data_IF_865217666043
#
_entry.id   IF_865217666043
#
_cell.length_a   1.000
_cell.length_b   1.000
_cell.length_c   1.000
_cell.angle_alpha   90.00
_cell.angle_beta   90.00
_cell.angle_gamma   90.00
#
_symmetry.space_group_name_H-M   'P 1'
#
loop_
_entity.id
_entity.type
_entity.pdbx_description
1 polymer ?
#
# COMPACT_ATOMS: atom_id res chain seq x y z
N UNK A 1 24.02 -9.34 -13.86
CA UNK A 1 22.90 -9.01 -14.39
C UNK A 1 21.79 -9.99 -14.25
N UNK A 2 22.33 -11.31 -15.31
CA UNK A 2 21.31 -12.17 -15.19
C UNK A 2 20.11 -12.49 -13.67
N UNK A 3 21.24 -12.82 -12.72
CA UNK A 3 20.86 -13.08 -11.35
C UNK A 3 19.36 -11.93 -10.82
N UNK A 4 19.85 -11.00 -11.17
CA UNK A 4 19.14 -9.88 -10.68
C UNK A 4 17.60 -9.91 -11.25
N UNK A 5 18.25 -9.76 -12.44
CA UNK A 5 16.67 -10.38 -13.61
C UNK A 5 15.83 -11.30 -12.94
N UNK A 6 16.23 -11.94 -12.33
CA UNK A 6 15.47 -13.44 -12.30
C UNK A 6 15.28 -13.06 -10.62
N UNK A 7 15.58 -12.47 -10.04
CA UNK A 7 15.24 -11.90 -8.52
C UNK A 7 14.08 -10.77 -8.80
N UNK A 8 14.06 -9.88 -9.86
CA UNK A 8 12.89 -9.24 -10.02
C UNK A 8 11.90 -9.74 -10.33
N UNK A 9 11.66 -10.84 -11.42
CA UNK A 9 10.88 -11.67 -12.14
C UNK A 9 9.84 -12.49 -10.94
N UNK A 10 10.46 -13.50 -10.13
CA UNK A 10 10.43 -14.00 -8.67
C UNK A 10 9.68 -13.21 -8.13
N UNK A 11 10.32 -12.20 -7.64
CA UNK A 11 9.72 -10.91 -6.53
C UNK A 11 8.28 -10.72 -7.27
N UNK A 12 7.90 -10.00 -8.36
CA UNK A 12 6.69 -9.60 -9.34
C UNK A 12 5.69 -11.15 -9.26
N UNK A 13 6.43 -12.21 -9.59
CA UNK A 13 5.19 -13.14 -9.46
C UNK A 13 4.50 -13.46 -8.41
N UNK A 14 5.26 -13.34 -7.41
CA UNK A 14 5.35 -13.91 -5.55
C UNK A 14 3.91 -12.58 -5.44
N UNK A 15 4.14 -11.08 -6.21
CA UNK A 15 3.27 -10.01 -6.06
C UNK A 15 1.78 -10.27 -6.38
N UNK A 16 1.98 -11.11 -7.45
CA UNK A 16 0.85 -11.42 -8.75
C UNK A 16 -0.03 -11.87 -7.79
N UNK A 17 0.72 -13.28 -7.53
CA UNK A 17 0.32 -14.49 -6.71
C UNK A 17 -0.97 -14.33 -5.82
N UNK A 18 -0.49 -13.24 -4.79
CA UNK A 18 -1.19 -12.84 -4.00
C UNK A 18 -2.00 -11.81 -3.97
N UNK A 19 -1.89 -10.74 -5.34
CA UNK A 19 -3.30 -10.29 -5.61
C UNK A 19 -4.33 -11.42 -5.80
N UNK A 20 -3.95 -12.16 -6.60
CA UNK A 20 -5.09 -13.24 -7.16
C UNK A 20 -5.97 -13.93 -5.94
N UNK A 21 -5.05 -14.20 -5.07
CA UNK A 21 -5.25 -15.13 -3.39
C UNK A 21 -6.42 -13.93 -2.96
N UNK A 22 -5.63 -13.02 -2.58
CA UNK A 22 -6.79 -11.83 -2.17
C UNK A 22 -7.72 -11.49 -2.82
N UNK A 23 -7.63 -11.54 -4.53
CA UNK A 23 -9.33 -11.46 -5.01
C UNK A 23 -10.54 -12.35 -4.96
N UNK A 24 -9.60 -13.76 -4.97
CA UNK A 24 -10.29 -15.06 -4.59
C UNK A 24 -10.99 -14.94 -3.49
N UNK A 25 -10.29 -14.74 -2.45
CA UNK A 25 -10.57 -14.47 -0.82
C UNK A 25 -11.81 -13.58 -0.75
N UNK A 26 -11.71 -12.51 -1.49
CA UNK A 26 -13.17 -11.82 -1.59
C UNK A 26 -14.16 -11.60 -2.15
N UNK A 27 -13.85 -12.61 -3.38
CA UNK A 27 -15.28 -12.79 -4.39
C UNK A 27 -15.77 -13.98 -3.43
N UNK A 28 -15.00 -14.94 -2.70
CA UNK A 28 -15.80 -16.32 -1.79
C UNK A 28 -16.00 -16.31 -0.63
N UNK A 29 -15.72 -14.93 -0.30
CA UNK A 29 -15.89 -15.27 1.18
C UNK A 29 -16.25 -13.66 2.00
N UNK A 30 -17.03 -13.52 3.15
CA UNK A 30 -16.99 -12.16 3.81
C UNK A 30 -15.87 -11.61 4.47
N UNK A 31 -14.60 -11.93 4.25
CA UNK A 31 -13.50 -11.84 4.82
C UNK A 31 -12.74 -10.81 3.81
N UNK A 32 -11.31 -10.22 4.09
CA UNK A 32 -10.85 -9.57 3.18
C UNK A 32 -9.83 -9.72 4.00
N UNK A 33 -8.34 -9.57 3.46
CA UNK A 33 -6.73 -9.32 4.15
C UNK A 33 -6.75 -8.02 4.90
N UNK A 34 -6.41 -8.07 6.17
CA UNK A 34 -6.29 -7.61 7.41
C UNK A 34 -5.42 -6.03 6.73
N UNK A 35 -6.31 -4.63 7.15
CA UNK A 35 -5.67 -3.88 6.27
C UNK A 35 -4.04 -3.69 7.04
N UNK A 36 -3.53 -4.18 7.74
CA UNK A 36 -2.02 -4.29 8.39
C UNK A 36 -1.07 -4.76 7.66
N UNK A 37 -1.66 -5.90 7.06
CA UNK A 37 -1.47 -6.69 5.83
C UNK A 37 -1.24 -6.15 5.06
N UNK A 38 -2.08 -5.99 4.60
CA UNK A 38 -2.22 -4.99 3.08
C UNK A 38 -0.85 -3.78 2.98
N UNK A 39 -1.22 -3.03 4.07
CA UNK A 39 0.19 -1.82 4.28
C UNK A 39 1.34 -2.34 4.46
N UNK A 40 1.48 -3.70 4.72
CA UNK A 40 2.71 -4.52 4.34
C UNK A 40 3.37 -4.99 2.56
N UNK A 41 2.02 -5.17 2.46
CA UNK A 41 1.94 -5.39 0.73
C UNK A 41 2.44 -4.43 -0.09
N UNK A 42 1.45 -3.30 0.44
CA UNK A 42 1.95 -1.64 -0.20
C UNK A 42 3.47 -1.65 -0.49
N UNK A 43 4.21 -1.87 0.49
CA UNK A 43 5.63 -0.94 1.10
C UNK A 43 6.16 -2.28 -0.19
N UNK A 44 5.88 -3.33 0.16
CA UNK A 44 6.39 -4.26 -1.00
C UNK A 44 5.92 -4.56 -2.44
N UNK A 45 5.21 -3.88 -2.71
CA UNK A 45 4.93 -3.13 -4.54
C UNK A 45 5.13 -1.87 -4.62
N UNK A 46 5.84 -1.03 -3.63
CA UNK A 46 6.89 0.27 -4.06
C UNK A 46 8.05 -0.19 -4.23
N UNK A 47 8.58 -1.24 -3.16
CA UNK A 47 10.30 -2.09 -3.34
C UNK A 47 10.60 -2.42 -4.65
N UNK A 48 9.20 -3.18 -5.35
CA UNK A 48 9.36 -3.62 -6.47
C UNK A 48 9.64 -2.95 -7.83
N UNK A 49 8.69 -2.09 -7.48
CA UNK A 49 8.59 -0.77 -8.54
C UNK A 49 10.46 0.14 -8.92
N UNK A 50 10.56 0.27 -7.37
CA UNK A 50 11.82 1.33 -7.30
C UNK A 50 13.03 0.45 -7.50
N UNK A 51 13.17 -1.12 -7.74
CA UNK A 51 13.84 -1.80 -8.40
C UNK A 51 14.03 -2.25 -10.14
N UNK A 52 13.04 -1.84 -10.17
CA UNK A 52 12.44 -2.43 -11.91
C UNK A 52 13.26 -0.99 -12.29
N UNK A 53 12.67 0.32 -11.58
CA UNK A 53 13.65 1.73 -12.09
C UNK A 53 14.78 1.47 -11.69
N UNK A 54 15.42 1.43 -11.05
CA UNK A 54 17.07 1.57 -10.81
C UNK A 54 17.50 0.47 -12.10
N UNK A 55 17.01 -0.74 -12.09
CA UNK A 55 17.22 -1.71 -13.02
C UNK A 55 17.13 -1.39 -14.55
N UNK A 56 16.09 -0.54 -14.73
CA UNK A 56 16.18 0.50 -16.09
C UNK A 56 17.10 1.70 -16.01
N UNK A 57 17.73 2.06 -15.19
CA UNK A 57 18.72 3.42 -15.21
C UNK A 57 20.06 3.04 -15.49
N UNK A 58 20.19 1.91 -14.83
CA UNK A 58 21.31 0.94 -14.84
C UNK A 58 21.46 0.52 -16.35
N UNK A 59 20.56 -0.17 -17.36
CA UNK A 59 20.66 -0.39 -18.53
C UNK A 59 20.86 0.98 -19.75
N UNK A 60 19.89 1.69 -18.86
CA UNK A 60 20.12 3.46 -20.13
C UNK A 60 21.82 3.72 -19.96
N UNK A 61 22.51 3.63 -18.37
CA UNK A 61 24.18 3.92 -18.44
C UNK A 61 25.05 2.90 -19.25
N UNK A 62 24.38 1.80 -19.35
CA UNK A 62 25.21 0.66 -20.29
C UNK A 62 25.08 0.56 -21.99
N UNK A 63 24.33 1.46 -21.92
CA UNK A 63 24.48 1.67 -23.71
C UNK A 63 25.80 2.28 -23.86
N UNK A 64 26.41 1.85 -24.95
CA UNK A 64 27.43 2.12 -25.64
C UNK A 64 27.44 3.23 -26.68
N UNK A 65 26.24 3.69 -27.31
CA UNK A 65 26.18 4.84 -27.88
C UNK A 65 26.04 5.84 -27.55
N UNK A 66 27.37 6.97 -28.07
CA UNK A 66 27.90 8.04 -27.47
C UNK A 66 27.55 9.45 -28.50
N UNK A 67 26.31 9.01 -29.46
CA UNK A 67 25.77 10.10 -30.02
C UNK A 67 24.79 11.23 -29.09
N UNK A 68 25.20 12.32 -29.26
CA UNK A 68 24.70 13.71 -28.40
C UNK A 68 23.24 13.17 -28.12
N UNK A 69 22.12 13.01 -28.97
CA UNK A 69 21.07 12.66 -29.37
C UNK A 69 20.60 11.80 -27.97
N UNK A 70 21.75 10.31 -28.43
CA UNK A 70 21.33 9.09 -27.77
C UNK A 70 21.59 9.57 -25.87
N UNK A 71 22.73 10.33 -25.95
CA UNK A 71 22.85 11.32 -24.35
C UNK A 71 21.94 11.88 -23.88
N UNK A 72 21.40 12.57 -24.50
CA UNK A 72 20.45 13.43 -24.09
C UNK A 72 19.18 12.95 -24.41
N UNK A 73 18.54 11.91 -24.98
CA UNK A 73 17.42 10.64 -24.59
C UNK A 73 17.54 10.14 -23.49
N UNK A 74 18.90 10.17 -23.14
CA UNK A 74 18.97 9.06 -21.74
C UNK A 74 19.01 9.58 -20.26
N UNK A 75 19.65 10.97 -20.67
CA UNK A 75 19.16 11.84 -19.47
C UNK A 75 17.90 12.29 -19.10
N UNK A 76 17.35 12.64 -20.55
CA UNK A 76 15.68 12.58 -19.81
C UNK A 76 14.85 11.72 -19.31
N UNK A 77 15.14 10.37 -19.94
CA UNK A 77 14.04 8.97 -19.41
C UNK A 77 15.06 8.73 -18.27
N UNK A 78 16.43 9.19 -17.88
CA UNK A 78 16.35 8.78 -16.25
C UNK A 78 15.94 9.92 -15.33
N UNK A 79 15.89 11.09 -15.70
CA UNK A 79 14.97 12.04 -15.09
C UNK A 79 13.88 11.51 -14.65
N UNK A 80 13.10 11.65 -15.46
CA UNK A 80 11.34 10.80 -15.63
C UNK A 80 11.43 9.51 -15.04
N UNK A 81 12.31 8.94 -14.81
CA UNK A 81 11.93 7.60 -13.91
C UNK A 81 12.35 7.83 -12.82
N UNK A 82 13.48 9.20 -12.34
CA UNK A 82 13.62 9.06 -10.96
C UNK A 82 12.21 9.90 -10.22
N UNK A 83 11.50 10.96 -11.05
CA UNK A 83 10.10 11.89 -10.84
C UNK A 83 9.30 10.34 -10.68
N UNK A 84 8.61 9.01 -11.37
CA UNK A 84 8.14 8.52 -10.92
C UNK A 84 8.03 7.92 -9.31
N UNK A 85 9.74 7.45 -9.62
CA UNK A 85 10.03 6.68 -8.40
C UNK A 85 9.98 7.96 -7.14
N UNK A 86 10.26 9.02 -6.73
CA UNK A 86 9.77 9.86 -6.34
C UNK A 86 8.36 9.90 -5.57
N UNK A 87 7.54 10.20 -6.95
CA UNK A 87 5.87 9.93 -6.72
C UNK A 87 5.54 8.90 -6.19
N UNK A 88 6.06 7.16 -6.45
CA UNK A 88 5.40 6.50 -6.07
C UNK A 88 5.64 6.40 -4.58
N UNK A 89 6.85 7.12 -3.93
CA UNK A 89 7.11 7.32 -2.40
C UNK A 89 6.32 8.23 -1.84
N UNK A 90 6.37 9.71 -2.23
CA UNK A 90 5.18 10.58 -1.87
C UNK A 90 4.22 10.10 -1.80
N UNK A 91 3.41 9.41 -2.71
CA UNK A 91 1.77 9.54 -2.86
C UNK A 91 1.10 8.90 -1.70
N UNK A 92 1.73 7.45 -1.36
CA UNK A 92 1.39 7.01 -0.19
C UNK A 92 1.64 7.52 1.09
N UNK A 93 2.89 8.19 1.20
CA UNK A 93 3.72 9.16 2.38
C UNK A 93 2.08 10.04 2.90
N UNK A 94 1.88 10.77 1.66
CA UNK A 94 0.74 11.88 2.11
C UNK A 94 -0.71 11.18 2.17
N UNK A 95 -0.73 9.88 2.29
CA UNK A 95 -2.31 9.39 2.86
C UNK A 95 -1.84 8.85 4.00
N UNK A 96 -2.04 9.63 5.23
CA UNK A 96 -2.26 9.55 6.26
C UNK A 96 -2.89 8.15 6.72
N UNK A 97 -2.77 6.62 6.44
CA UNK A 97 -3.96 5.91 6.93
C UNK A 97 -3.03 5.00 8.17
N UNK A 98 -3.88 5.07 9.59
CA UNK A 98 -3.10 4.57 11.01
C UNK A 98 -3.45 2.80 10.84
N UNK A 99 -2.82 1.71 10.98
CA UNK A 99 -3.93 0.87 11.35
C UNK A 99 -3.46 0.35 12.54
N UNK A 100 -3.84 0.07 13.39
CA UNK A 100 -3.90 -0.88 14.58
C UNK A 100 -5.09 -1.92 15.36
N UNK A 101 -4.37 -2.92 16.23
CA UNK A 101 -5.70 -3.46 16.53
C UNK A 101 -6.47 -2.92 17.86
N UNK A 102 -7.51 -2.46 18.02
CA UNK A 102 -8.16 -2.12 19.30
C UNK A 102 -9.07 -3.41 19.83
N UNK A 103 -9.23 -3.51 21.31
CA UNK A 103 -10.30 -4.84 21.68
C UNK A 103 -10.79 -3.83 22.53
N UNK A 104 -12.33 -4.21 21.92
CA UNK A 104 -13.69 -3.42 22.54
C UNK A 104 -14.26 -4.48 22.97
N UNK A 105 -14.97 -4.49 24.31
CA UNK A 105 -15.64 -5.57 24.80
C UNK A 105 -15.37 -7.66 24.55
N UNK A 106 -14.49 -7.27 24.84
CA UNK A 106 -13.17 -9.02 24.58
C UNK A 106 -13.50 -9.10 23.17
N UNK A 107 -13.77 -8.41 22.32
CA UNK A 107 -13.93 -8.79 20.72
C UNK A 107 -12.59 -7.69 20.60
N UNK A 108 -11.14 -8.09 19.58
CA UNK A 108 -10.33 -7.75 18.84
C UNK A 108 -10.86 -6.94 16.98
N UNK A 109 -10.57 -5.86 17.19
CA UNK A 109 -10.75 -5.39 15.83
C UNK A 109 -9.73 -4.85 15.31
N UNK A 110 -9.68 -5.14 13.72
CA UNK A 110 -8.75 -3.90 12.85
C UNK A 110 -9.20 -2.53 12.84
N UNK A 111 -8.58 -1.83 13.39
CA UNK A 111 -9.39 -0.39 12.97
C UNK A 111 -8.14 0.39 11.99
N UNK A 112 -8.69 0.78 10.81
CA UNK A 112 -8.56 2.10 10.22
C UNK A 112 -8.93 3.26 10.44
N UNK A 113 -7.78 3.90 10.54
CA UNK A 113 -8.23 5.12 10.92
C UNK A 113 -7.33 6.33 9.84
N UNK A 114 -8.42 7.41 9.05
CA UNK A 114 -8.02 7.73 8.03
C UNK A 114 -8.33 9.45 8.21
N UNK A 115 -7.28 10.01 8.36
CA UNK A 115 -6.76 11.57 8.39
C UNK A 115 -6.48 12.24 7.31
N UNK A 116 -7.46 12.99 6.74
CA UNK A 116 -7.22 13.42 5.23
C UNK A 116 -7.36 14.96 5.60
N UNK A 117 -5.93 15.95 6.16
CA UNK A 117 -5.94 17.14 6.07
C UNK A 117 -6.81 18.11 6.99
N UNK A 118 -7.80 17.05 7.73
CA UNK A 118 -8.76 17.93 8.36
C UNK A 118 -8.89 17.09 9.60
N UNK A 119 -9.40 18.64 10.75
CA UNK A 119 -9.47 18.22 12.11
C UNK A 119 -10.21 17.51 12.58
N UNK A 120 -10.80 16.77 11.55
CA UNK A 120 -11.62 15.26 12.10
C UNK A 120 -10.95 14.24 11.05
N UNK A 121 -11.06 12.92 12.01
CA UNK A 121 -10.26 11.84 11.65
C UNK A 121 -11.50 10.97 12.12
N UNK A 122 -11.34 9.66 11.03
CA UNK A 122 -12.67 8.52 10.87
C UNK A 122 -11.74 7.65 11.19
N UNK A 123 -12.35 6.39 12.56
CA UNK A 123 -12.08 5.01 12.53
C UNK A 123 -12.93 4.05 12.34
N UNK A 124 -12.47 3.16 11.45
CA UNK A 124 -13.21 2.50 11.00
C UNK A 124 -13.28 0.55 11.30
N UNK A 125 -13.68 0.26 11.69
CA UNK A 125 -13.66 -0.78 13.03
C UNK A 125 -14.33 -2.22 12.40
N UNK A 126 -13.23 -2.58 11.65
CA UNK A 126 -13.26 -4.70 11.22
C UNK A 126 -13.02 -5.29 12.23
N UNK A 127 -14.33 -6.14 12.57
CA UNK A 127 -13.78 -7.68 13.56
C UNK A 127 -12.97 -8.69 12.50
N UNK A 128 -12.01 -8.63 13.32
CA UNK A 128 -10.66 -9.14 13.35
C UNK A 128 -10.79 -10.91 13.39
N UNK A 129 -10.64 -11.22 12.40
CA UNK A 129 -10.80 -12.94 12.21
C UNK A 129 -9.68 -14.11 13.06
N UNK A 130 -8.59 -13.38 12.31
CA UNK A 130 -7.87 -14.01 12.66
C UNK A 130 -6.25 -12.69 12.18
N UNK A 131 -5.28 -13.85 12.21
CA UNK A 131 -4.03 -12.36 11.76
C UNK A 131 -3.84 -12.26 10.74
N UNK A 132 -4.09 -12.39 9.75
CA UNK A 132 -4.19 -12.08 8.38
C UNK A 132 -5.53 -11.58 7.49
N UNK A 133 -7.02 -12.22 7.99
CA UNK A 133 -8.54 -11.72 7.48
C UNK A 133 -9.00 -11.19 8.87
N UNK A 134 -9.61 -10.17 8.13
CA UNK A 134 -10.73 -9.47 9.09
C UNK A 134 -12.21 -9.49 8.09
N UNK A 135 -13.33 -8.94 8.51
CA UNK A 135 -15.07 -9.16 8.36
C UNK A 135 -14.75 -7.90 6.93
N UNK A 136 -14.90 -7.96 5.88
CA UNK A 136 -15.54 -6.67 4.78
C UNK A 136 -16.68 -5.72 5.53
N UNK A 137 -17.36 -6.33 6.24
CA UNK A 137 -18.33 -4.98 7.18
C UNK A 137 -17.54 -4.08 8.11
N UNK A 138 -18.12 -3.03 8.14
CA UNK A 138 -17.41 -2.36 8.78
C UNK A 138 -18.80 -2.83 10.09
N UNK A 139 -17.83 -2.88 11.50
CA UNK A 139 -18.77 -3.11 12.45
C UNK A 139 -19.50 -1.48 13.16
N UNK A 140 -18.66 -0.76 13.02
CA UNK A 140 -18.95 0.45 13.64
C UNK A 140 -17.82 1.88 13.11
N UNK A 141 -18.37 2.56 13.34
CA UNK A 141 -17.28 4.17 12.68
C UNK A 141 -17.25 5.08 13.74
N UNK A 142 -16.19 5.77 14.27
CA UNK A 142 -16.34 6.28 15.70
C UNK A 142 -15.15 7.73 14.66
N UNK A 143 -16.38 8.71 14.77
CA UNK A 143 -15.67 10.42 14.48
C UNK A 143 -14.97 10.77 15.59
N UNK A 144 -13.46 11.09 15.12
CA UNK A 144 -12.79 12.00 16.42
C UNK A 144 -12.78 13.06 15.86
N UNK A 145 -12.96 14.27 16.87
CA UNK A 145 -12.83 15.76 16.54
C UNK A 145 -11.88 16.37 17.97
N UNK A 146 -10.92 16.93 17.28
CA UNK A 146 -10.25 17.94 18.54
C UNK A 146 -11.04 18.18 19.83
N UNK A 147 -12.29 18.78 19.42
CA UNK A 147 -13.17 18.95 20.97
C UNK A 147 -14.25 17.39 21.47
N UNK A 148 -14.08 16.33 20.69
CA UNK A 148 -14.09 15.14 21.37
C UNK A 148 -13.23 13.87 21.46
N UNK A 149 -12.03 13.54 21.88
CA UNK A 149 -10.77 12.96 21.65
C UNK A 149 -11.12 11.34 22.04
N UNK A 150 -12.58 11.51 23.31
CA UNK A 150 -12.89 9.73 22.99
C UNK A 150 -14.23 9.61 22.07
N UNK A 151 -14.43 10.23 20.70
CA UNK A 151 -14.93 10.26 19.76
C UNK A 151 -16.85 9.94 20.13
N UNK A 152 -17.60 10.53 19.72
CA UNK A 152 -19.03 10.16 19.38
C UNK A 152 -19.03 8.58 18.77
N UNK A 153 -19.42 7.41 18.72
CA UNK A 153 -20.17 6.09 18.58
C UNK A 153 -21.06 6.43 18.12
N UNK A 154 -21.04 6.38 16.49
CA UNK A 154 -22.08 5.96 15.38
C UNK A 154 -21.96 4.79 14.90
N UNK A 155 -22.90 4.19 15.47
CA UNK A 155 -23.33 2.80 15.48
C UNK A 155 -24.18 2.51 13.73
N UNK A 156 -23.05 2.12 13.30
CA UNK A 156 -23.94 1.61 12.27
C UNK A 156 -24.27 0.25 11.56
N UNK A 157 -25.11 -0.15 12.97
CA UNK A 157 -25.77 -1.61 12.51
C UNK A 157 -26.70 -1.04 11.59
N UNK A 158 -27.36 -1.20 10.52
CA UNK A 158 -28.43 -1.93 9.84
C UNK A 158 -28.16 -2.77 8.77
#
# INVERSE_FOLDING_TARGET
MKKFNIFIIIYCLLLILEIIVNSIIESKTDYTISAIYSTYMTYLVIGAVLLIIVRIIIQLCLIKDKSTESIIGRAIAAVFLIFIGLLTIVIPALIEEKVYIETVNNTEYVVVERGAFVVESLRYYHKKRDKFLMEKRISYIRKISEKSPEGEKEDYLK
#
